data_IF_301059824900
#
_entry.id   IF_301059824900
#
_cell.length_a   1.000
_cell.length_b   1.000
_cell.length_c   1.000
_cell.angle_alpha   90.00
_cell.angle_beta   90.00
_cell.angle_gamma   90.00
#
_symmetry.space_group_name_H-M   'P 1'
#
loop_
_entity.id
_entity.type
_entity.pdbx_description
1 polymer ?
#
# COMPACT_ATOMS: atom_id res chain seq x y z
N UNK A 1 26.14 -8.70 8.40
CA UNK A 1 25.49 -8.34 8.92
C UNK A 1 23.98 -8.96 8.32
N UNK A 2 23.08 -8.93 9.10
CA UNK A 2 21.45 -9.07 8.45
C UNK A 2 21.30 -8.57 7.54
N UNK A 3 19.92 -9.05 6.71
CA UNK A 3 19.33 -7.29 6.35
C UNK A 3 18.89 -6.79 6.81
N UNK A 4 17.90 -6.96 7.67
CA UNK A 4 17.85 -5.74 8.64
C UNK A 4 18.87 -5.20 9.38
N UNK A 5 20.17 -5.67 9.71
CA UNK A 5 21.00 -4.86 10.41
C UNK A 5 21.63 -4.11 9.02
N UNK A 6 21.84 -4.35 8.05
CA UNK A 6 22.32 -3.56 6.52
C UNK A 6 21.51 -2.35 6.70
N UNK A 7 20.07 -2.88 5.95
CA UNK A 7 18.90 -1.85 6.37
C UNK A 7 19.15 -0.39 7.11
N UNK A 8 19.06 -0.80 8.77
CA UNK A 8 19.24 -0.20 9.09
C UNK A 8 20.26 0.85 9.56
N UNK A 9 21.59 0.09 9.46
CA UNK A 9 22.70 0.59 8.94
C UNK A 9 23.10 1.67 7.94
N UNK A 10 22.06 1.37 6.81
CA UNK A 10 22.21 2.63 5.29
C UNK A 10 21.32 3.56 6.10
N UNK A 11 20.30 3.52 6.80
CA UNK A 11 18.88 4.80 7.06
C UNK A 11 19.42 5.30 7.75
N UNK A 12 21.02 5.22 9.03
CA UNK A 12 21.23 5.65 10.26
C UNK A 12 22.92 6.03 9.18
N UNK A 13 23.01 6.20 8.32
CA UNK A 13 24.44 6.51 7.26
C UNK A 13 25.44 6.09 7.68
N UNK A 14 25.52 5.14 7.91
CA UNK A 14 26.49 3.86 8.75
C UNK A 14 26.64 3.16 6.99
N UNK A 15 28.33 2.69 7.60
CA UNK A 15 28.64 1.71 6.15
C UNK A 15 28.17 0.28 6.24
N UNK A 16 26.92 -0.53 5.69
CA UNK A 16 26.97 -1.60 5.82
C UNK A 16 27.68 -2.28 4.96
N UNK A 17 27.13 -3.73 5.23
CA UNK A 17 28.70 -4.80 4.50
C UNK A 17 28.84 -4.68 3.10
N UNK A 18 27.54 -4.38 2.51
CA UNK A 18 27.34 -4.25 1.20
C UNK A 18 25.97 -3.27 1.22
N UNK A 19 25.60 -2.64 -0.19
CA UNK A 19 24.43 -2.13 -0.32
C UNK A 19 23.27 -2.92 -0.21
N UNK A 20 22.38 -2.47 0.46
CA UNK A 20 20.72 -3.58 0.72
C UNK A 20 19.62 -2.87 -0.54
N UNK A 21 19.05 -4.39 -0.49
CA UNK A 21 18.34 -4.86 -1.16
C UNK A 21 16.72 -4.95 -1.50
N UNK A 22 16.18 -3.90 -1.51
CA UNK A 22 14.55 -4.20 -1.33
C UNK A 22 13.81 -4.15 -2.81
N UNK A 23 11.94 -5.11 -2.93
CA UNK A 23 11.65 -5.18 -3.52
C UNK A 23 10.13 -4.10 -3.47
N UNK A 24 9.48 -3.12 -3.68
CA UNK A 24 8.17 -2.38 -3.45
C UNK A 24 7.29 -2.62 -3.74
N UNK A 25 7.03 -3.47 -5.01
CA UNK A 25 5.92 -4.52 -5.63
C UNK A 25 6.30 -5.62 -6.10
N UNK A 26 5.95 -6.75 -5.55
CA UNK A 26 6.33 -8.15 -6.33
C UNK A 26 5.08 -8.19 -6.89
N UNK A 27 5.45 -8.74 -8.71
CA UNK A 27 4.34 -9.40 -9.01
C UNK A 27 4.74 -11.16 -9.27
N UNK A 28 3.56 -11.68 -8.41
CA UNK A 28 3.12 -12.94 -8.55
C UNK A 28 3.78 -13.55 -9.92
N UNK A 29 3.03 -13.23 -10.81
CA UNK A 29 4.00 -13.69 -11.98
C UNK A 29 5.52 -13.88 -12.33
N UNK A 30 5.67 -12.85 -11.98
CA UNK A 30 8.07 -12.72 -11.88
C UNK A 30 8.21 -13.95 -10.82
N UNK A 31 7.88 -13.51 -9.49
CA UNK A 31 8.01 -14.34 -8.54
C UNK A 31 8.02 -16.23 -8.90
N UNK A 32 6.25 -16.22 -9.47
CA UNK A 32 6.35 -17.86 -9.79
C UNK A 32 7.93 -18.07 -10.47
N UNK A 33 8.09 -17.46 -12.09
CA UNK A 33 8.94 -17.39 -12.83
C UNK A 33 10.04 -17.54 -12.69
N UNK A 34 10.56 -16.70 -11.49
CA UNK A 34 12.01 -16.51 -11.28
C UNK A 34 12.37 -17.61 -10.28
N UNK A 35 11.37 -17.83 -9.29
CA UNK A 35 11.87 -18.87 -8.47
C UNK A 35 10.83 -19.47 -7.90
N UNK A 36 9.68 -20.26 -7.99
CA UNK A 36 8.75 -21.08 -8.25
C UNK A 36 7.44 -20.73 -7.16
N UNK A 37 7.55 -19.51 -6.54
CA UNK A 37 6.60 -19.07 -5.66
C UNK A 37 5.71 -18.20 -6.14
N UNK A 38 4.74 -17.75 -5.16
CA UNK A 38 3.77 -16.82 -5.38
C UNK A 38 3.46 -15.96 -3.85
N UNK A 39 4.30 -16.27 -3.03
CA UNK A 39 4.42 -16.00 -1.40
C UNK A 39 5.41 -14.81 -1.60
N UNK A 40 5.25 -13.78 -1.08
CA UNK A 40 6.50 -12.65 -0.95
C UNK A 40 7.39 -12.71 0.11
N UNK A 41 6.81 -13.39 1.29
CA UNK A 41 7.51 -13.82 2.30
C UNK A 41 9.11 -14.92 2.10
N UNK A 42 8.13 -15.83 0.99
CA UNK A 42 8.87 -17.25 0.69
C UNK A 42 10.34 -16.29 -0.48
N UNK A 43 9.46 -15.88 -1.35
CA UNK A 43 10.31 -14.97 -2.09
C UNK A 43 11.50 -13.81 -1.59
N UNK A 44 11.21 -12.93 -0.84
CA UNK A 44 12.23 -12.47 0.06
C UNK A 44 13.16 -13.27 0.87
N UNK A 45 13.02 -14.55 1.20
CA UNK A 45 14.11 -15.73 1.25
C UNK A 45 14.99 -15.90 0.26
N UNK A 46 14.51 -16.72 -0.72
CA UNK A 46 14.75 -17.24 -1.67
C UNK A 46 15.75 -16.28 -2.67
N UNK A 47 15.42 -14.77 -3.25
CA UNK A 47 16.38 -13.98 -3.48
C UNK A 47 16.90 -12.72 -2.96
N UNK A 48 17.13 -13.52 -1.16
CA UNK A 48 18.37 -12.68 -0.34
C UNK A 48 18.03 -11.38 -0.34
N UNK A 49 16.52 -10.78 0.02
CA UNK A 49 16.18 -9.47 0.19
C UNK A 49 16.18 -8.71 1.55
N UNK A 50 16.91 -7.66 1.61
CA UNK A 50 16.67 -7.09 3.48
C UNK A 50 15.64 -7.08 3.18
N UNK A 51 14.61 -6.29 2.81
CA UNK A 51 13.25 -5.95 3.27
C UNK A 51 12.83 -6.56 2.98
N UNK A 52 11.36 -6.61 3.27
CA UNK A 52 10.24 -7.10 2.90
C UNK A 52 8.82 -5.72 3.08
N UNK A 53 8.78 -5.35 1.58
CA UNK A 53 7.39 -4.41 1.98
C UNK A 53 6.11 -4.55 1.87
N UNK A 54 5.13 -4.40 2.72
CA UNK A 54 4.43 -5.05 3.15
C UNK A 54 3.50 -3.49 3.27
N UNK A 55 1.95 -4.01 2.25
CA UNK A 55 1.15 -2.82 2.65
C UNK A 55 0.06 -3.01 3.16
N UNK A 56 -0.48 -1.98 4.33
CA UNK A 56 -1.45 -2.14 4.95
C UNK A 56 -2.70 -2.91 4.73
N UNK A 57 -3.67 -3.64 5.54
CA UNK A 57 -4.79 -4.56 5.32
C UNK A 57 -5.97 -3.68 5.16
N UNK A 58 -7.07 -3.60 3.91
CA UNK A 58 -8.08 -3.05 3.98
C UNK A 58 -9.23 -3.50 3.65
N UNK A 59 -10.08 -3.41 4.02
CA UNK A 59 -11.45 -4.19 3.74
C UNK A 59 -12.34 -3.73 2.63
N UNK A 60 -13.23 -4.31 1.83
CA UNK A 60 -14.12 -4.27 0.35
C UNK A 60 -14.82 -4.48 1.40
N UNK A 61 -16.02 -3.26 1.41
CA UNK A 61 -17.26 -3.16 1.05
C UNK A 61 -18.06 -3.96 0.62
N UNK A 62 -17.66 -3.90 -0.92
CA UNK A 62 -18.35 -4.64 -1.86
C UNK A 62 -17.30 -5.25 -2.83
N UNK A 63 -18.17 -6.52 -3.59
CA UNK A 63 -17.56 -6.82 -4.80
C UNK A 63 -18.46 -7.19 -6.00
N UNK A 64 -18.10 -6.45 -7.32
CA UNK A 64 -18.67 -5.87 -8.16
C UNK A 64 -18.50 -6.60 -9.00
N UNK A 65 -19.31 -7.00 -10.05
CA UNK A 65 -18.91 -7.21 -11.56
C UNK A 65 -17.98 -8.87 -11.84
N UNK A 66 -18.52 -9.63 -10.90
CA UNK A 66 -18.20 -11.11 -10.96
C UNK A 66 -16.99 -11.34 -10.39
N UNK A 67 -16.29 -9.78 -9.34
CA UNK A 67 -14.78 -9.85 -8.74
C UNK A 67 -14.00 -9.17 -9.76
N UNK A 68 -14.68 -8.49 -10.56
CA UNK A 68 -13.46 -7.67 -11.77
C UNK A 68 -13.31 -6.65 -10.68
N UNK A 69 -14.48 -5.55 -9.72
CA UNK A 69 -14.07 -4.28 -9.21
C UNK A 69 -14.98 -4.82 -7.72
N UNK A 70 -14.34 -3.47 -6.70
CA UNK A 70 -14.12 -3.94 -5.23
C UNK A 70 -14.47 -2.32 -4.95
N UNK A 71 -15.27 -2.05 -4.03
CA UNK A 71 -15.50 -0.67 -3.86
C UNK A 71 -14.45 -1.29 -2.06
N UNK A 72 -13.75 -0.59 -1.90
CA UNK A 72 -12.87 -0.66 -0.99
C UNK A 72 -13.45 0.35 0.95
N UNK A 73 -12.91 0.08 1.35
CA UNK A 73 -13.26 0.93 2.85
C UNK A 73 -13.36 1.90 2.96
N UNK A 74 -12.95 2.91 1.99
CA UNK A 74 -13.21 4.69 1.95
C UNK A 74 -14.14 4.87 0.63
N UNK A 75 -15.08 3.94 -0.02
CA UNK A 75 -15.96 3.97 -1.26
C UNK A 75 -15.36 3.67 -2.32
N UNK A 76 -14.32 3.62 -2.23
CA UNK A 76 -13.13 4.00 -3.97
C UNK A 76 -13.83 2.65 -4.83
N UNK A 77 -14.32 3.09 -5.54
CA UNK A 77 -14.52 1.45 -6.47
C UNK A 77 -13.23 1.58 -7.47
N UNK A 78 -12.41 -0.16 -7.41
CA UNK A 78 -11.46 -0.48 -7.89
C UNK A 78 -11.48 -1.27 -8.93
N UNK A 79 -11.07 -1.48 -10.03
CA UNK A 79 -10.66 -2.29 -10.81
C UNK A 79 -9.47 -3.30 -11.06
N UNK A 80 -9.76 -4.59 -10.49
CA UNK A 80 -8.62 -5.41 -10.16
C UNK A 80 -7.89 -5.73 -11.68
N UNK A 81 -7.19 -5.72 -11.82
CA UNK A 81 -5.62 -6.31 -13.01
C UNK A 81 -5.17 -7.47 -12.71
N UNK A 82 -4.06 -6.84 -11.63
CA UNK A 82 -3.00 -8.12 -11.15
C UNK A 82 -2.97 -7.40 -9.63
N UNK A 83 -1.97 -6.98 -9.43
CA UNK A 83 -1.11 -6.56 -8.04
C UNK A 83 -1.60 -5.09 -7.50
N UNK A 84 -1.68 -4.37 -8.47
CA UNK A 84 -2.36 -3.18 -7.92
C UNK A 84 -3.91 -2.34 -8.93
N UNK A 85 -4.35 -2.34 -7.77
CA UNK A 85 -6.31 -2.40 -8.13
C UNK A 85 -6.23 -0.78 -8.21
N UNK A 86 -6.69 -0.25 -9.55
CA UNK A 86 -6.35 0.88 -9.78
C UNK A 86 -7.76 1.85 -9.63
N UNK A 87 -8.10 2.91 -8.84
CA UNK A 87 -9.14 3.36 -8.95
C UNK A 87 -10.27 4.37 -10.17
N UNK A 88 -11.00 3.51 -10.31
CA UNK A 88 -12.27 4.00 -11.35
C UNK A 88 -13.37 5.08 -11.29
N UNK A 89 -14.06 4.77 -9.76
CA UNK A 89 -15.23 5.42 -9.52
C UNK A 89 -14.34 5.99 -7.89
N UNK A 90 -14.65 7.33 -8.28
CA UNK A 90 -13.75 8.40 -6.87
C UNK A 90 -14.99 9.28 -6.14
N UNK A 91 -15.32 8.98 -4.82
CA UNK A 91 -16.72 9.13 -4.48
C UNK A 91 -17.07 10.73 -3.50
N UNK A 92 -15.77 11.55 -3.97
CA UNK A 92 -15.87 12.57 -3.47
C UNK A 92 -15.58 13.68 -4.63
N UNK A 93 -17.11 14.70 -4.54
CA UNK A 93 -17.40 14.67 -6.00
C UNK A 93 -17.62 16.86 -5.45
N UNK A 94 -17.98 17.04 -4.17
CA UNK A 94 -17.87 18.17 -3.58
C UNK A 94 -17.90 17.65 -2.01
N UNK A 95 -18.09 19.27 -1.22
CA UNK A 95 -17.45 19.07 0.16
C UNK A 95 -18.58 18.43 1.05
N UNK A 96 -20.07 18.42 0.08
CA UNK A 96 -21.30 17.54 0.92
C UNK A 96 -20.75 16.06 1.17
N UNK A 97 -20.05 15.64 -0.23
CA UNK A 97 -19.62 14.16 -0.36
C UNK A 97 -18.44 14.05 0.86
N UNK A 98 -17.59 14.85 1.38
CA UNK A 98 -16.63 14.59 1.91
C UNK A 98 -17.24 14.87 3.63
N UNK A 99 -18.09 15.51 3.43
CA UNK A 99 -18.79 15.65 4.98
C UNK A 99 -19.66 14.50 5.19
N UNK A 100 -20.00 14.05 4.28
CA UNK A 100 -21.17 12.78 4.69
C UNK A 100 -20.26 11.41 4.20
N UNK A 101 -18.61 11.70 4.32
CA UNK A 101 -18.26 10.47 4.39
C UNK A 101 -17.69 9.98 5.81
N UNK A 102 -18.13 8.25 5.82
CA UNK A 102 -18.00 7.39 6.76
C UNK A 102 -16.03 7.13 6.57
N UNK A 103 -14.91 8.02 7.45
CA UNK A 103 -14.00 7.57 7.34
C UNK A 103 -13.77 6.42 8.28
N UNK A 104 -13.01 5.25 7.64
CA UNK A 104 -12.32 4.64 8.49
C UNK A 104 -11.92 4.09 9.96
N UNK A 105 -11.45 3.55 10.33
CA UNK A 105 -11.45 3.47 11.63
C UNK A 105 -9.51 2.81 11.24
N UNK A 106 -8.45 4.28 11.64
CA UNK A 106 -7.14 3.95 11.64
C UNK A 106 -7.00 3.01 12.18
N UNK A 107 -7.36 2.27 13.58
CA UNK A 107 -6.84 1.74 14.65
C UNK A 107 -7.48 0.12 14.05
N UNK A 108 -7.69 0.13 13.39
CA UNK A 108 -8.17 -1.10 13.36
C UNK A 108 -7.54 -2.11 13.03
N UNK A 109 -7.30 -3.40 13.78
CA UNK A 109 -6.23 -4.14 14.09
C UNK A 109 -5.90 -4.72 12.61
N UNK A 110 -7.45 -5.63 11.88
CA UNK A 110 -6.52 -5.85 10.48
C UNK A 110 -6.01 -4.85 10.04
N UNK A 111 -5.33 -3.66 9.58
CA UNK A 111 -4.61 -3.22 8.88
C UNK A 111 -3.09 -3.45 9.10
N UNK A 112 -2.64 -4.24 10.66
CA UNK A 112 -1.70 -4.59 10.75
C UNK A 112 -1.59 -5.98 10.72
N UNK A 113 -2.14 -7.10 10.31
CA UNK A 113 -1.99 -8.80 10.11
C UNK A 113 -1.09 -8.96 9.46
N UNK A 114 -1.00 -8.53 8.41
CA UNK A 114 0.06 -8.83 7.32
C UNK A 114 1.51 -8.59 7.60
N UNK A 115 1.76 -7.49 8.53
CA UNK A 115 2.62 -6.84 9.41
C UNK A 115 3.45 -7.53 10.32
N UNK A 116 2.60 -8.20 10.97
CA UNK A 116 2.86 -9.26 11.93
C UNK A 116 2.71 -10.45 11.97
N UNK A 117 2.39 -11.07 10.57
CA UNK A 117 2.87 -12.38 10.15
C UNK A 117 4.47 -11.95 9.61
N UNK A 118 4.44 -11.00 8.56
CA UNK A 118 6.05 -10.60 8.64
C UNK A 118 7.26 -10.53 9.40
N UNK A 119 6.59 -9.90 10.20
CA UNK A 119 7.48 -9.71 11.35
C UNK A 119 7.91 -11.05 12.02
N UNK A 120 7.31 -11.53 12.38
CA UNK A 120 6.88 -13.43 12.66
C UNK A 120 7.87 -13.92 12.08
N UNK A 121 7.31 -14.30 10.46
CA UNK A 121 8.08 -14.90 9.89
C UNK A 121 9.69 -14.95 9.13
N UNK A 122 9.78 -13.52 9.33
CA UNK A 122 11.49 -13.11 8.54
C UNK A 122 11.75 -11.58 9.13
N UNK A 123 10.93 -10.92 10.55
CA UNK A 123 11.17 -9.84 10.91
C UNK A 123 12.41 -10.00 11.88
N UNK A 124 12.93 -10.72 12.11
CA UNK A 124 14.65 -10.99 12.88
C UNK A 124 15.91 -10.56 12.11
N UNK A 125 15.92 -11.19 10.52
CA UNK A 125 16.48 -10.91 9.71
C UNK A 125 16.73 -9.88 8.86
N UNK A 126 15.11 -9.68 8.31
CA UNK A 126 14.77 -8.76 7.36
C UNK A 126 14.56 -7.69 7.69
N UNK A 127 14.21 -6.37 7.53
CA UNK A 127 13.02 -4.90 7.64
C UNK A 127 12.64 -5.74 7.21
N UNK A 128 10.98 -4.80 8.09
CA UNK A 128 9.64 -4.81 7.47
C UNK A 128 9.61 -3.65 7.56
N UNK A 129 9.27 -3.13 5.42
CA UNK A 129 8.97 -1.99 5.50
C UNK A 129 7.31 -1.60 5.31
N UNK A 130 6.57 -0.92 5.87
CA UNK A 130 5.23 -0.77 5.96
C UNK A 130 5.11 0.32 4.79
N UNK A 131 4.30 0.21 3.54
CA UNK A 131 3.95 0.93 2.31
C UNK A 131 1.93 1.32 3.06
N UNK A 132 2.36 3.04 3.11
CA UNK A 132 1.65 3.94 3.61
C UNK A 132 0.99 4.68 2.58
N UNK A 133 -0.19 5.13 2.11
CA UNK A 133 -0.40 6.33 1.12
C UNK A 133 -0.07 7.58 2.09
N UNK A 134 0.32 7.99 1.13
CA UNK A 134 0.82 10.03 1.00
C UNK A 134 -0.66 10.93 1.29
N UNK A 135 -0.11 12.25 1.63
CA UNK A 135 -1.02 12.95 1.49
C UNK A 135 -1.68 13.37 0.41
N UNK A 136 -1.12 12.32 -0.77
CA UNK A 136 -1.95 13.46 -2.21
C UNK A 136 -2.07 12.20 -2.75
N UNK A 137 -1.90 11.10 -2.17
CA UNK A 137 -2.18 9.94 -2.98
C UNK A 137 -3.68 9.53 -2.91
N UNK A 138 -4.07 9.55 -1.42
CA UNK A 138 -5.48 9.64 -0.90
C UNK A 138 -6.28 10.43 -1.51
N UNK A 139 -6.30 11.87 -1.59
CA UNK A 139 -6.72 12.60 -1.79
C UNK A 139 -7.34 12.79 -3.51
N UNK A 140 -6.24 12.21 -4.59
CA UNK A 140 -6.31 12.13 -5.66
C UNK A 140 -7.38 10.64 -5.62
N UNK A 141 -7.21 9.85 -4.89
CA UNK A 141 -7.82 8.54 -5.27
C UNK A 141 -9.48 8.47 -5.05
N UNK A 142 -10.08 9.64 -4.05
CA UNK A 142 -11.22 9.94 -3.58
C UNK A 142 -11.59 11.12 -4.49
N UNK A 143 -11.17 11.62 -5.23
CA UNK A 143 -11.73 12.55 -5.91
C UNK A 143 -11.59 12.69 -7.56
N UNK A 144 -10.65 11.74 -7.66
CA UNK A 144 -10.17 11.52 -9.08
C UNK A 144 -8.57 12.86 -8.96
N UNK A 145 -8.03 12.24 -10.26
CA UNK A 145 -6.85 13.08 -10.37
C UNK A 145 -6.88 14.48 -11.06
N UNK A 146 -7.74 14.76 -11.99
CA UNK A 146 -7.68 16.36 -12.48
C UNK A 146 -8.92 16.49 -11.68
N UNK A 147 -9.90 16.21 -10.98
CA UNK A 147 -10.74 16.97 -10.21
C UNK A 147 -9.76 17.60 -8.61
N UNK A 148 -9.04 16.48 -8.65
CA UNK A 148 -8.20 16.89 -7.24
C UNK A 148 -7.57 18.40 -7.85
N UNK A 149 -6.62 17.64 -8.77
CA UNK A 149 -5.98 19.02 -9.40
C UNK A 149 -6.12 20.63 -9.07
N UNK A 150 -8.05 20.58 -9.82
CA UNK A 150 -8.66 21.89 -9.92
C UNK A 150 -8.50 22.24 -8.91
N UNK A 151 -9.48 21.29 -7.40
CA UNK A 151 -9.72 22.05 -6.19
C UNK A 151 -9.03 22.78 -5.31
N UNK A 152 -7.44 22.32 -5.82
CA UNK A 152 -6.59 22.80 -5.07
C UNK A 152 -6.45 24.57 -5.45
N UNK A 153 -6.95 24.63 -6.81
CA UNK A 153 -6.94 26.09 -7.04
C UNK A 153 -8.83 26.93 -6.80
N UNK A 154 -9.95 25.68 -7.07
CA UNK A 154 -11.00 26.09 -7.26
C UNK A 154 -11.69 26.13 -5.48
N UNK A 155 -11.47 25.36 -4.82
CA UNK A 155 -11.77 24.53 -3.58
C UNK A 155 -10.84 24.04 -2.63
N UNK A 156 -10.01 25.24 -2.40
CA UNK A 156 -8.96 24.38 -1.24
C UNK A 156 -9.33 23.43 0.25
N UNK A 157 -10.48 24.70 0.19
CA UNK A 157 -10.83 23.50 1.39
C UNK A 157 -11.70 22.29 1.17
N UNK A 158 -11.87 21.93 0.04
CA UNK A 158 -12.25 20.61 -0.22
C UNK A 158 -10.66 19.50 -0.42
N UNK A 159 -9.62 20.45 -1.00
CA UNK A 159 -8.66 19.81 -1.31
C UNK A 159 -7.75 19.19 -0.19
N UNK A 160 -8.06 20.40 1.28
CA UNK A 160 -7.19 19.86 2.34
C UNK A 160 -8.40 19.53 3.41
N UNK A 161 -9.23 19.21 3.19
CA UNK A 161 -10.16 18.58 4.46
C UNK A 161 -10.43 19.68 5.38
N UNK A 162 -10.66 21.34 4.86
CA UNK A 162 -10.36 22.32 6.40
C UNK A 162 -11.90 22.54 5.71
#
# INVERSE_FOLDING_TARGET
>A
MTGKERIMAALNRQVPDHAPTIEWILSKKVMKTAYGTEDDIEFSRLADLDALAVSLGSKNRAVLDGGKRVVDEWGITRQIYEEYPLPVVNPIKNMDDFKAMEIPDPDASYHYDRIKLALKEVGDEKAIVGRVKDVISMPRDLMGFESFLESLYTDPDLATGS
#
